data_IF_138735072298
#
_entry.id   IF_138735072298
#
_cell.length_a   1.000
_cell.length_b   1.000
_cell.length_c   1.000
_cell.angle_alpha   90.00
_cell.angle_beta   90.00
_cell.angle_gamma   90.00
#
_symmetry.space_group_name_H-M   'P 1'
#
loop_
_entity.id
_entity.type
_entity.pdbx_description
1 polymer ?
#
# COMPACT_ATOMS: atom_id res chain seq x y z
N UNK A 1 30.73 -9.83 15.55
CA UNK A 1 30.95 -9.10 14.82
C UNK A 1 30.05 -8.96 12.92
N UNK A 2 29.06 -8.93 12.73
CA UNK A 2 28.19 -7.37 12.30
C UNK A 2 28.91 -7.91 10.61
N UNK A 3 28.34 -7.81 9.54
CA UNK A 3 27.74 -7.23 8.42
C UNK A 3 27.39 -8.65 7.26
N UNK A 4 26.30 -8.64 7.01
CA UNK A 4 26.14 -9.79 5.69
C UNK A 4 24.13 -9.97 6.34
N UNK A 5 23.61 -8.45 6.34
CA UNK A 5 22.26 -8.01 6.27
C UNK A 5 21.74 -6.85 5.61
N UNK A 6 22.96 -6.03 4.61
CA UNK A 6 22.54 -4.90 3.86
C UNK A 6 22.75 -5.20 2.92
N UNK A 7 22.85 -6.14 1.81
CA UNK A 7 23.06 -5.84 0.16
C UNK A 7 22.10 -6.98 -0.59
N UNK A 8 20.43 -7.05 0.07
CA UNK A 8 19.48 -6.84 -0.62
C UNK A 8 18.55 -5.87 -0.55
N UNK A 9 19.29 -4.74 -0.24
CA UNK A 9 18.09 -3.51 -0.37
C UNK A 9 17.43 -4.04 -2.04
N UNK A 10 16.69 -4.68 -2.60
CA UNK A 10 15.44 -4.44 -3.31
C UNK A 10 15.78 -3.21 -4.30
N UNK A 11 16.48 -2.75 -5.13
CA UNK A 11 16.65 -1.96 -6.20
C UNK A 11 14.80 -2.13 -6.22
N UNK A 12 14.10 -1.18 -5.86
CA UNK A 12 12.49 -1.15 -5.69
C UNK A 12 12.69 -0.26 -7.43
N UNK A 13 12.31 -0.82 -8.38
CA UNK A 13 12.44 -0.15 -10.04
C UNK A 13 11.07 0.63 -9.11
N UNK A 14 11.82 1.79 -9.44
CA UNK A 14 10.20 2.96 -9.95
C UNK A 14 9.36 2.99 -10.99
N UNK A 15 9.69 2.24 -11.83
CA UNK A 15 8.42 1.89 -12.84
C UNK A 15 7.10 1.20 -12.11
N UNK A 16 6.77 1.99 -11.63
CA UNK A 16 5.51 1.24 -11.28
C UNK A 16 4.38 1.67 -12.42
N UNK A 17 4.43 0.31 -13.51
CA UNK A 17 3.41 0.12 -14.31
C UNK A 17 1.84 0.38 -13.97
N UNK A 18 1.27 1.05 -14.90
CA UNK A 18 -0.51 1.08 -14.15
C UNK A 18 -1.18 -0.24 -13.60
N UNK A 19 -0.44 -1.34 -13.93
CA UNK A 19 -0.88 -2.43 -13.00
C UNK A 19 -0.40 -2.21 -11.71
N UNK A 20 0.59 -2.08 -10.77
CA UNK A 20 1.32 -1.88 -9.81
C UNK A 20 1.10 -0.72 -9.28
N UNK A 21 0.36 0.12 -9.99
CA UNK A 21 -0.22 1.23 -9.67
C UNK A 21 -1.88 0.72 -8.59
N UNK A 22 -2.30 -0.08 -9.33
CA UNK A 22 -3.48 -0.43 -8.77
C UNK A 22 -3.63 -1.01 -7.99
N UNK A 23 -2.30 -2.25 -7.50
CA UNK A 23 -2.26 -2.83 -6.35
C UNK A 23 -1.53 -2.34 -5.18
N UNK A 24 -1.04 -1.18 -5.29
CA UNK A 24 -0.39 -0.04 -4.08
C UNK A 24 -1.80 0.83 -3.69
N UNK A 25 -2.31 1.10 -4.23
CA UNK A 25 -3.94 1.28 -3.99
C UNK A 25 -4.45 0.44 -3.63
N UNK A 26 -4.52 -0.99 -3.37
CA UNK A 26 -5.00 -1.97 -2.63
C UNK A 26 -4.72 -1.78 -1.16
N UNK A 27 -3.13 -2.21 -1.50
CA UNK A 27 -2.68 -1.85 -0.09
C UNK A 27 -2.85 -1.11 0.28
N UNK A 28 -2.55 0.20 0.50
CA UNK A 28 -3.06 1.30 1.28
C UNK A 28 -4.61 1.25 1.66
N UNK A 29 -5.49 0.56 0.98
CA UNK A 29 -6.73 0.34 1.20
C UNK A 29 -6.99 -0.43 2.36
N UNK A 30 -6.29 -1.50 2.59
CA UNK A 30 -6.21 -2.70 3.55
C UNK A 30 -5.28 -1.96 4.43
N UNK A 31 -4.07 -1.16 4.19
CA UNK A 31 -3.33 -0.72 5.74
C UNK A 31 -4.83 0.40 6.57
N UNK A 32 -5.28 0.90 5.51
CA UNK A 32 -6.02 2.07 6.66
C UNK A 32 -7.51 1.11 6.86
N UNK A 33 -7.61 0.12 6.65
CA UNK A 33 -8.67 -0.49 7.74
C UNK A 33 -8.19 -1.04 8.56
N UNK A 34 -7.07 -1.65 8.46
CA UNK A 34 -6.02 -2.39 9.51
C UNK A 34 -5.50 -1.26 10.54
N UNK A 35 -4.70 -0.05 10.49
CA UNK A 35 -5.12 0.39 11.32
C UNK A 35 -6.33 1.11 11.88
N UNK A 36 -7.08 1.27 11.35
CA UNK A 36 -8.57 1.43 11.66
C UNK A 36 -8.95 0.47 12.83
N UNK A 37 -9.12 -0.33 12.63
CA UNK A 37 -9.91 -2.16 12.69
C UNK A 37 -8.88 -2.86 13.48
N UNK A 38 -7.87 -2.94 13.80
CA UNK A 38 -6.75 -4.01 13.85
C UNK A 38 -6.43 -4.92 13.21
N UNK A 39 -7.19 -5.71 11.90
CA UNK A 39 -7.64 -6.15 11.33
C UNK A 39 -7.54 -6.28 9.87
N UNK A 40 -6.89 -7.23 9.03
CA UNK A 40 -6.92 -7.40 7.70
C UNK A 40 -7.89 -7.96 7.16
N UNK A 41 -8.29 -8.85 7.65
CA UNK A 41 -9.81 -9.74 7.59
C UNK A 41 -10.96 -8.48 7.08
N UNK A 42 -11.49 -7.32 8.06
CA UNK A 42 -11.87 -6.52 7.49
C UNK A 42 -12.13 -5.77 6.46
N UNK A 43 -11.06 -5.41 5.76
CA UNK A 43 -10.89 -5.00 4.72
C UNK A 43 -11.22 -5.30 3.57
N UNK A 44 -12.53 -6.87 3.70
CA UNK A 44 -12.83 -7.17 2.42
C UNK A 44 -14.57 -7.15 3.02
N UNK A 45 -14.70 -6.48 3.77
CA UNK A 45 -16.48 -6.03 4.56
C UNK A 45 -16.28 -4.29 4.48
N UNK A 46 -15.60 -3.80 4.79
CA UNK A 46 -15.28 -2.76 5.25
C UNK A 46 -15.05 -1.68 3.82
N UNK A 47 -15.89 -1.00 3.28
CA UNK A 47 -15.49 0.16 3.03
C UNK A 47 -14.58 1.20 3.32
N UNK A 48 -13.26 1.89 2.12
CA UNK A 48 -12.88 2.91 2.53
C UNK A 48 -13.49 4.08 2.47
N UNK A 49 -13.96 4.78 3.56
CA UNK A 49 -14.71 6.30 3.49
C UNK A 49 -13.74 7.07 1.94
N UNK A 50 -14.92 7.61 1.12
CA UNK A 50 -14.74 8.59 -0.28
C UNK A 50 -13.63 9.80 0.04
N UNK A 51 -13.58 10.57 1.06
CA UNK A 51 -12.73 11.06 1.26
C UNK A 51 -11.04 10.83 1.39
N UNK A 52 -11.09 9.59 2.09
CA UNK A 52 -9.79 8.80 1.92
C UNK A 52 -8.91 8.07 0.58
N UNK A 53 -10.13 7.26 -0.04
CA UNK A 53 -9.83 7.20 -1.46
C UNK A 53 -9.59 8.03 -2.35
N UNK A 54 -10.49 9.38 -2.12
CA UNK A 54 -9.58 10.68 -2.75
C UNK A 54 -7.99 11.07 -2.66
N UNK A 55 -8.05 10.70 -1.52
CA UNK A 55 -6.57 11.17 -0.99
C UNK A 55 -5.48 9.62 -1.19
N UNK A 56 -5.61 8.46 -1.53
CA UNK A 56 -5.11 7.47 -1.90
C UNK A 56 -4.30 7.70 -3.56
N UNK A 57 -5.86 8.24 -4.30
CA UNK A 57 -5.54 8.52 -5.62
C UNK A 57 -4.96 9.29 -5.83
N UNK A 58 -5.01 10.20 -5.26
CA UNK A 58 -4.25 11.57 -5.40
C UNK A 58 -3.10 11.51 -5.05
N UNK A 59 -2.52 10.42 -3.86
CA UNK A 59 -0.34 10.52 -3.78
C UNK A 59 -0.23 9.32 -4.92
N UNK A 60 -0.96 8.24 -5.77
CA UNK A 60 -0.39 7.38 -6.07
C UNK A 60 -1.34 7.61 -7.55
N UNK A 61 -1.30 8.42 -7.89
CA UNK A 61 -2.01 8.26 -9.73
C UNK A 61 -0.61 8.25 -10.34
N UNK A 62 -1.21 8.47 -11.94
CA UNK A 62 -0.20 8.34 -13.06
C UNK A 62 0.73 9.98 -12.89
#
# INVERSE_FOLDING_TARGET
MRAVLIDRGDKMSNDVDGEDRKKVRRAMCQLYVYLKFGSLVKARVVRVPECVMKEIRARWHD
#
